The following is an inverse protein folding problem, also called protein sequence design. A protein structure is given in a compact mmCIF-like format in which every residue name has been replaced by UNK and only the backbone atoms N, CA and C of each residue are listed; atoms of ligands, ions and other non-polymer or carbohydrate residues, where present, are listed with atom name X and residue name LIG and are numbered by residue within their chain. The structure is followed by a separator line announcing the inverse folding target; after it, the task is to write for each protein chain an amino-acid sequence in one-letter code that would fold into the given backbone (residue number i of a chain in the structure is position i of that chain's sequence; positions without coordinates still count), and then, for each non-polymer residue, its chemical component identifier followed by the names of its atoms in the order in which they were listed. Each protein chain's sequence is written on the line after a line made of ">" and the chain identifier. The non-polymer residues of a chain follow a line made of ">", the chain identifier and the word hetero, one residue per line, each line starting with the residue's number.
data_IF_328905691608
#
_entry.id   IF_328905691608
#
_cell.length_a   1.000
_cell.length_b   1.000
_cell.length_c   1.000
_cell.angle_alpha   90.00
_cell.angle_beta   90.00
_cell.angle_gamma   90.00
#
_symmetry.space_group_name_H-M   'P 1'
#
loop_
_entity.id
_entity.type
_entity.pdbx_description
1 polymer ?
#
# COMPACT_ATOMS: atom_id res chain seq x y z
N UNK A 1 10.24 -0.04 33.56
CA UNK A 1 9.78 -0.64 32.75
C UNK A 1 8.13 -0.41 31.95
N UNK A 2 7.96 0.70 31.00
CA UNK A 2 6.78 0.75 30.34
C UNK A 2 6.15 -0.30 29.73
N UNK A 3 5.39 -0.97 29.95
CA UNK A 3 4.90 -2.34 29.22
C UNK A 3 3.66 -1.50 27.91
N UNK A 4 3.50 -2.10 27.00
CA UNK A 4 2.64 -1.47 25.45
C UNK A 4 1.72 -2.23 25.61
N UNK A 5 0.23 -2.36 25.04
CA UNK A 5 -0.61 -3.65 24.83
C UNK A 5 -0.92 -2.80 23.06
N UNK A 6 -0.82 -3.78 22.01
CA UNK A 6 -1.22 -3.90 20.89
C UNK A 6 -2.48 -4.31 20.91
N UNK A 7 -3.28 -3.68 20.69
CA UNK A 7 -4.98 -4.32 20.40
C UNK A 7 -5.96 -3.62 18.66
N UNK A 8 -4.80 -5.10 17.81
CA UNK A 8 -5.96 -5.11 16.84
C UNK A 8 -7.17 -6.02 16.57
N UNK A 9 -8.07 -5.02 16.41
CA UNK A 9 -9.29 -5.61 16.78
C UNK A 9 -9.81 -5.71 15.02
N UNK A 10 -9.51 -7.08 14.37
CA UNK A 10 -9.54 -7.70 13.44
C UNK A 10 -9.91 -9.28 13.97
N UNK A 11 -10.82 -9.40 14.14
CA UNK A 11 -11.22 -11.09 14.19
C UNK A 11 -10.83 -11.78 13.43
N UNK A 12 -9.89 -13.29 13.15
CA UNK A 12 -9.38 -14.30 12.95
C UNK A 12 -10.63 -14.34 11.05
N UNK A 13 -11.81 -14.45 12.01
CA UNK A 13 -13.11 -15.39 11.37
C UNK A 13 -13.37 -14.27 10.13
N UNK A 14 -13.11 -12.67 10.05
CA UNK A 14 -13.85 -11.61 9.35
C UNK A 14 -13.31 -11.20 8.28
N UNK A 15 -11.63 -12.11 8.16
CA UNK A 15 -10.43 -12.01 6.92
C UNK A 15 -10.72 -10.43 6.49
N UNK A 16 -10.58 -9.60 6.92
CA UNK A 16 -10.64 -8.22 6.10
C UNK A 16 -11.68 -7.90 5.94
N UNK A 17 -12.79 -8.28 5.56
CA UNK A 17 -14.14 -7.94 5.16
C UNK A 17 -15.23 -6.82 5.59
N UNK A 18 -14.77 -7.17 6.64
CA UNK A 18 -15.82 -5.40 7.72
C UNK A 18 -14.66 -4.69 8.02
N UNK A 19 -14.74 -3.22 8.17
CA UNK A 19 -13.67 -2.33 8.60
C UNK A 19 -13.77 -2.67 10.25
N UNK A 20 -12.26 -2.27 10.89
CA UNK A 20 -12.21 -2.29 12.27
C UNK A 20 -13.08 -1.47 12.91
N UNK A 21 -13.59 -2.38 14.16
CA UNK A 21 -14.75 -2.05 15.00
C UNK A 21 -13.91 -0.75 15.98
N UNK A 22 -13.53 0.31 16.18
CA UNK A 22 -13.54 1.85 16.81
C UNK A 22 -13.75 2.06 18.01
N UNK A 23 -15.39 1.40 17.88
CA UNK A 23 -16.21 2.12 19.24
C UNK A 23 -15.82 0.78 19.95
N UNK A 24 -15.60 -0.46 19.51
CA UNK A 24 -14.82 -1.57 20.92
C UNK A 24 -13.66 -1.24 21.61
N UNK A 25 -12.72 -0.64 20.61
CA UNK A 25 -11.31 0.16 20.83
C UNK A 25 -11.79 1.19 22.39
N UNK A 26 -12.32 2.09 21.71
CA UNK A 26 -13.16 2.80 22.68
C UNK A 26 -13.12 2.16 24.30
N UNK A 27 -14.14 1.32 23.98
CA UNK A 27 -14.49 1.11 24.83
C UNK A 27 -13.61 -0.39 25.98
N UNK A 28 -12.76 -0.37 25.39
CA UNK A 28 -11.33 -1.23 26.03
C UNK A 28 -10.41 0.22 26.37
N UNK A 29 -10.68 1.24 25.93
CA UNK A 29 -9.68 2.18 26.23
C UNK A 29 -10.26 2.57 27.74
N UNK A 30 -10.96 2.96 27.74
CA UNK A 30 -12.01 3.76 28.93
C UNK A 30 -12.00 2.58 30.16
N UNK A 31 -12.18 0.98 29.75
CA UNK A 31 -11.82 0.22 30.66
C UNK A 31 -10.71 0.10 31.55
N UNK A 32 -9.63 0.94 30.99
CA UNK A 32 -7.92 0.16 31.37
C UNK A 32 -7.35 1.36 30.91
N UNK A 33 -7.64 2.52 32.05
CA UNK A 33 -7.67 4.08 31.95
C UNK A 33 -6.13 4.29 32.07
N UNK A 34 -5.18 3.40 32.71
CA UNK A 34 -3.91 3.38 33.31
C UNK A 34 -2.69 2.32 32.22
N UNK A 35 -3.45 2.00 31.06
CA UNK A 35 -2.73 1.48 29.91
C UNK A 35 -2.49 1.94 28.90
N UNK A 36 -1.32 1.83 28.48
CA UNK A 36 -0.89 2.64 27.31
C UNK A 36 -1.21 1.78 26.39
N UNK A 37 -2.42 1.94 25.69
CA UNK A 37 -2.89 1.19 24.12
C UNK A 37 -2.60 2.02 22.96
N UNK A 38 -2.36 0.96 21.80
CA UNK A 38 -2.18 0.79 20.71
C UNK A 38 -3.64 0.63 19.62
N UNK A 39 -4.07 1.65 19.00
CA UNK A 39 -5.54 0.85 18.06
C UNK A 39 -4.64 0.83 16.64
N UNK A 40 -5.15 -0.64 16.04
CA UNK A 40 -4.67 -1.00 14.50
C UNK A 40 -6.20 -0.99 13.94
N UNK A 41 -6.44 -0.46 12.64
CA UNK A 41 -7.48 -0.94 11.59
C UNK A 41 -7.74 0.05 11.10
N UNK A 42 -7.68 0.15 9.55
CA UNK A 42 -8.04 0.46 8.21
C UNK A 42 -7.48 1.91 8.75
N UNK A 43 -6.46 2.57 8.68
CA UNK A 43 -5.77 4.02 9.10
C UNK A 43 -4.74 3.72 7.59
N UNK A 44 -5.91 4.57 6.59
CA UNK A 44 -4.86 4.36 5.22
C UNK A 44 -4.67 6.02 4.90
N UNK A 45 -5.19 7.50 5.74
CA UNK A 45 -4.45 8.61 5.67
C UNK A 45 -4.18 9.33 7.03
N UNK A 46 -3.49 10.37 6.63
CA UNK A 46 -3.54 11.57 8.33
C UNK A 46 -4.69 11.76 9.05
N UNK A 47 -5.58 12.01 7.87
CA UNK A 47 -7.00 12.40 9.10
C UNK A 47 -7.81 11.14 9.92
N UNK A 48 -7.54 9.85 8.52
CA UNK A 48 -8.24 8.94 9.50
C UNK A 48 -7.61 8.63 10.66
N UNK A 49 -6.39 8.89 10.50
CA UNK A 49 -5.03 8.35 12.04
C UNK A 49 -5.39 9.08 13.02
N UNK A 50 -5.85 10.73 12.49
CA UNK A 50 -5.95 11.64 13.84
C UNK A 50 -7.06 11.60 14.17
N UNK A 51 -8.35 11.41 13.41
CA UNK A 51 -9.45 11.05 13.95
C UNK A 51 -9.80 9.47 14.60
N UNK A 52 -9.04 8.49 14.56
CA UNK A 52 -9.08 7.33 15.10
C UNK A 52 -8.69 7.65 16.32
N UNK A 53 -7.95 8.34 16.84
CA UNK A 53 -6.98 8.75 17.96
C UNK A 53 -7.77 9.46 18.46
N UNK A 54 -8.10 10.84 18.28
CA UNK A 54 -9.30 11.59 19.17
C UNK A 54 -10.49 10.68 19.48
N UNK A 55 -10.95 9.74 18.41
CA UNK A 55 -12.32 9.20 18.91
C UNK A 55 -12.20 8.04 20.00
N UNK A 56 -11.04 7.38 19.73
CA UNK A 56 -10.79 5.94 20.76
C UNK A 56 -9.82 6.53 22.15
N UNK A 57 -9.35 7.71 22.29
CA UNK A 57 -8.70 7.88 23.16
C UNK A 57 -7.22 6.82 23.36
N UNK A 58 -6.75 6.37 22.66
CA UNK A 58 -5.69 5.81 22.09
C UNK A 58 -4.54 6.62 22.68
N UNK A 59 -3.34 5.74 22.95
CA UNK A 59 -2.53 6.90 23.20
C UNK A 59 -1.36 6.88 21.79
N UNK A 60 -1.51 5.81 20.92
CA UNK A 60 -0.71 5.64 19.32
C UNK A 60 -1.75 4.83 18.82
N UNK A 61 -1.75 5.06 17.27
CA UNK A 61 -2.11 4.10 16.49
C UNK A 61 -0.96 3.84 15.85
N UNK A 62 -1.50 2.18 14.90
CA UNK A 62 -0.21 1.41 13.99
C UNK A 62 -1.40 1.55 12.73
N UNK A 63 -0.44 1.44 11.90
CA UNK A 63 -0.91 1.27 10.99
C UNK A 63 0.46 0.14 9.66
N UNK A 64 -0.85 -0.38 9.17
CA UNK A 64 0.13 -1.74 8.01
C UNK A 64 -0.17 -1.49 6.62
N UNK A 65 -1.21 -1.51 6.32
CA UNK A 65 -1.70 -1.93 4.80
C UNK A 65 -1.25 -0.23 4.54
N UNK A 66 -1.76 0.36 4.98
CA UNK A 66 -1.54 2.47 4.72
C UNK A 66 -0.22 2.31 4.43
N UNK A 67 0.88 1.77 5.25
CA UNK A 67 2.07 2.32 5.02
C UNK A 67 3.04 1.81 3.17
N UNK A 68 2.39 0.36 3.14
CA UNK A 68 2.33 -0.58 1.98
C UNK A 68 1.77 0.52 0.41
N UNK A 69 0.53 1.18 0.82
CA UNK A 69 0.01 1.73 0.10
C UNK A 69 0.45 3.30 -0.14
N UNK A 70 1.33 3.60 1.01
CA UNK A 70 1.46 4.88 0.75
C UNK A 70 2.64 4.94 1.35
N UNK A 71 4.05 4.81 1.48
CA UNK A 71 5.38 4.85 1.82
C UNK A 71 5.80 5.97 2.71
N UNK A 72 5.28 7.28 2.32
CA UNK A 72 5.34 8.69 3.08
C UNK A 72 4.31 8.75 3.81
N UNK A 73 3.60 7.81 4.03
CA UNK A 73 2.23 7.95 5.21
C UNK A 73 3.11 8.65 6.76
N UNK A 74 4.01 7.58 7.19
CA UNK A 74 4.26 8.39 8.61
C UNK A 74 4.95 9.78 8.62
N UNK A 75 4.85 10.49 7.33
CA UNK A 75 5.54 12.15 7.36
C UNK A 75 3.94 12.70 6.88
N UNK A 76 3.21 12.28 6.60
CA UNK A 76 1.98 13.30 6.61
C UNK A 76 1.56 13.10 7.77
N UNK A 77 1.43 11.76 8.61
CA UNK A 77 1.44 11.60 9.95
C UNK A 77 1.74 12.61 10.81
N UNK A 78 3.09 12.62 10.67
CA UNK A 78 4.12 14.07 11.56
C UNK A 78 3.59 15.25 11.26
N UNK A 79 3.66 15.63 10.06
CA UNK A 79 3.31 17.02 9.49
C UNK A 79 1.54 17.05 9.79
N UNK A 80 0.94 16.29 9.87
CA UNK A 80 -0.60 16.69 10.14
C UNK A 80 -1.21 17.00 8.47
N UNK A 81 -0.88 16.99 7.45
CA UNK A 81 -1.13 17.31 6.23
C UNK A 81 -0.74 16.22 5.03
N UNK A 82 -1.84 16.34 4.17
CA UNK A 82 -1.10 15.33 2.87
C UNK A 82 -0.28 16.24 2.19
N UNK A 83 1.15 15.62 1.72
CA UNK A 83 2.32 15.52 0.76
C UNK A 83 1.47 16.01 -0.38
N UNK A 84 0.69 14.99 -0.74
CA UNK A 84 0.45 15.35 -2.12
C UNK A 84 1.36 15.25 -3.49
N UNK A 85 1.64 14.21 -3.37
CA UNK A 85 3.28 13.72 -4.35
C UNK A 85 2.54 13.43 -6.00
N UNK A 86 3.90 14.03 -6.75
CA UNK A 86 3.49 13.78 -7.80
C UNK A 86 3.97 12.25 -8.16
N UNK A 87 3.72 11.95 -9.39
CA UNK A 87 3.94 10.56 -9.74
C UNK A 87 5.75 10.46 -10.08
N UNK A 88 6.17 11.38 -10.17
CA UNK A 88 7.58 11.76 -10.46
C UNK A 88 8.46 11.59 -8.56
N UNK A 89 7.68 12.22 -8.13
CA UNK A 89 8.19 12.43 -6.64
C UNK A 89 8.32 10.87 -5.81
N UNK A 90 7.29 10.05 -6.27
CA UNK A 90 6.81 8.36 -6.18
C UNK A 90 7.77 7.67 -6.39
N UNK A 91 8.41 7.91 -7.80
CA UNK A 91 9.35 7.44 -8.42
C UNK A 91 10.82 7.73 -7.16
N UNK A 92 10.81 8.82 -7.28
CA UNK A 92 12.32 9.17 -6.49
C UNK A 92 12.31 8.43 -5.35
N UNK A 93 11.32 8.33 -4.42
CA UNK A 93 11.50 7.09 -3.09
C UNK A 93 11.85 5.98 -3.10
N UNK A 94 10.99 5.10 -4.59
CA UNK A 94 11.62 4.26 -4.45
C UNK A 94 13.09 3.88 -5.54
N UNK A 95 13.56 4.76 -5.67
CA UNK A 95 14.73 5.39 -6.25
C UNK A 95 15.70 5.73 -4.95
N UNK A 96 15.35 5.78 -3.75
CA UNK A 96 15.65 6.27 -2.67
C UNK A 96 15.80 4.85 -1.95
N UNK A 97 14.65 4.28 -2.32
CA UNK A 97 14.53 2.57 -2.22
C UNK A 97 15.17 1.60 -2.18
N UNK A 98 15.88 1.91 -3.76
CA UNK A 98 16.63 0.87 -4.13
C UNK A 98 18.44 0.79 -4.08
N UNK A 99 18.81 2.49 -3.98
CA UNK A 99 19.91 2.51 -3.67
C UNK A 99 19.85 2.13 -1.83
N UNK A 100 19.49 2.43 -0.96
CA UNK A 100 19.39 1.74 0.12
C UNK A 100 19.62 0.09 0.16
N UNK A 101 18.49 -0.51 -0.41
CA UNK A 101 18.81 -2.11 -1.15
C UNK A 101 19.88 -2.59 -1.66
N UNK A 102 20.48 -1.75 -2.46
CA UNK A 102 22.04 -1.77 -2.99
C UNK A 102 23.04 -2.08 -1.97
N UNK A 103 22.98 -0.70 -1.22
CA UNK A 103 23.82 -0.57 -0.35
C UNK A 103 23.80 -1.54 0.72
N UNK A 104 22.53 -2.26 1.41
CA UNK A 104 22.33 -3.22 2.50
C UNK A 104 22.60 -4.15 1.98
N UNK A 105 21.90 -4.99 0.67
CA UNK A 105 21.98 -6.19 0.19
C UNK A 105 23.09 -6.69 -1.10
N UNK A 106 23.62 -5.38 -1.79
CA UNK A 106 24.76 -5.59 -2.29
C UNK A 106 24.45 -5.17 -4.63
N UNK A 107 25.19 -4.53 -4.38
CA UNK A 107 24.47 -4.44 -6.31
C UNK A 107 24.93 -5.45 -7.16
N UNK A 108 24.63 -6.71 -6.87
CA UNK A 108 24.74 -7.49 -7.85
C UNK A 108 23.71 -9.16 -7.85
N UNK A 109 23.78 -9.82 -8.40
CA UNK A 109 22.55 -10.51 -8.15
C UNK A 109 21.68 -10.80 -7.10
N UNK A 110 22.86 -10.99 -6.24
CA UNK A 110 21.92 -11.34 -4.94
C UNK A 110 21.01 -10.39 -4.03
N UNK A 111 21.64 -9.12 -4.56
CA UNK A 111 20.98 -8.15 -3.89
C UNK A 111 19.58 -7.43 -5.12
N UNK A 112 20.19 -8.10 -6.56
CA UNK A 112 18.66 -8.03 -7.07
C UNK A 112 17.46 -9.12 -6.91
N UNK A 113 17.97 -10.06 -6.75
CA UNK A 113 17.13 -11.35 -6.18
C UNK A 113 16.30 -10.75 -5.22
N UNK A 114 16.86 -10.35 -3.83
CA UNK A 114 15.96 -9.57 -2.83
C UNK A 114 14.99 -8.73 -3.27
N UNK A 115 15.75 -7.90 -4.22
CA UNK A 115 15.04 -6.69 -4.83
C UNK A 115 13.16 -7.07 -5.51
N UNK A 116 14.01 -7.79 -6.23
CA UNK A 116 12.80 -8.62 -7.11
C UNK A 116 11.94 -9.32 -6.53
N UNK A 117 12.44 -10.14 -5.18
CA UNK A 117 10.93 -10.54 -4.57
C UNK A 117 10.12 -9.66 -3.47
N UNK A 118 10.87 -8.51 -2.96
CA UNK A 118 10.10 -7.58 -2.99
C UNK A 118 9.29 -6.69 -3.43
N UNK A 119 9.91 -5.89 -4.41
CA UNK A 119 9.26 -4.97 -5.29
C UNK A 119 7.97 -5.24 -5.76
N UNK A 120 7.86 -6.54 -6.77
CA UNK A 120 6.49 -6.89 -7.42
C UNK A 120 4.81 -7.21 -6.43
N UNK A 121 5.49 -7.88 -5.42
CA UNK A 121 4.90 -8.08 -4.25
C UNK A 121 4.32 -6.89 -3.61
N UNK A 122 5.45 -5.96 -3.21
CA UNK A 122 4.94 -4.61 -2.55
C UNK A 122 4.53 -3.63 -3.57
N UNK A 123 4.35 -3.62 -4.71
CA UNK A 123 3.42 -2.69 -6.35
C UNK A 123 2.44 -3.58 -5.75
N UNK A 124 1.68 -4.08 -5.91
CA UNK A 124 0.67 -4.81 -5.95
C UNK A 124 -0.38 -4.30 -4.60
N UNK A 125 0.48 -3.92 -3.50
CA UNK A 125 -0.16 -2.61 -2.78
C UNK A 125 0.01 -1.20 -3.24
N UNK A 126 1.36 -1.18 -3.56
CA UNK A 126 1.69 0.72 -4.37
C UNK A 126 0.40 0.71 -5.00
N UNK A 127 0.43 0.00 -6.13
CA UNK A 127 -0.09 0.75 -7.26
C UNK A 127 -2.30 1.46 -7.22
N UNK A 128 -2.41 0.79 -5.62
CA UNK A 128 -3.74 1.04 -5.33
C UNK A 128 -3.81 2.45 -4.45
N UNK A 129 -2.52 2.92 -4.55
CA UNK A 129 -2.15 4.10 -3.84
C UNK A 129 -3.39 5.68 -5.25
N UNK A 130 -4.26 6.64 -4.78
CA UNK A 130 -5.17 7.25 -4.70
C UNK A 130 -4.64 8.67 -3.95
N UNK A 131 -4.12 10.25 -4.79
CA UNK A 131 -4.37 11.30 -3.53
C UNK A 131 -6.21 11.68 -3.22
N UNK A 132 -5.97 11.44 -1.97
CA UNK A 132 -7.43 11.45 -1.51
C UNK A 132 -7.57 12.47 -0.88
N UNK A 133 -7.84 13.87 -0.95
CA UNK A 133 -7.32 15.21 -0.41
C UNK A 133 -8.97 14.80 1.08
N UNK A 134 -8.32 15.41 2.29
CA UNK A 134 -9.35 15.43 3.29
C UNK A 134 -10.80 16.11 2.72
N UNK A 135 -10.64 16.82 1.99
CA UNK A 135 -11.81 18.51 1.68
C UNK A 135 -13.02 17.22 0.68
N UNK A 136 -12.59 16.40 -0.26
CA UNK A 136 -12.84 15.54 -0.97
C UNK A 136 -13.50 14.52 -0.11
N UNK A 137 -12.56 13.75 0.01
CA UNK A 137 -12.46 12.17 0.79
C UNK A 137 -12.99 11.93 2.37
N UNK A 138 -12.57 13.00 3.69
CA UNK A 138 -13.20 12.86 4.90
C UNK A 138 -14.41 12.45 5.14
N UNK A 139 -15.45 12.92 4.58
CA UNK A 139 -16.80 12.40 5.03
C UNK A 139 -17.04 10.91 4.68
N UNK A 140 -16.72 10.81 3.44
CA UNK A 140 -16.44 9.23 2.91
C UNK A 140 -15.52 8.50 3.82
N UNK A 141 -14.32 8.48 4.19
CA UNK A 141 -13.81 7.70 4.75
C UNK A 141 -14.11 7.34 5.85
N UNK A 142 -15.44 7.62 6.78
CA UNK A 142 -15.73 7.82 7.96
C UNK A 142 -16.31 6.80 7.69
N UNK A 143 -17.47 6.39 7.03
CA UNK A 143 -18.71 5.54 6.51
C UNK A 143 -17.87 4.10 5.82
N UNK A 144 -16.70 4.36 5.06
CA UNK A 144 -15.95 3.54 4.41
C UNK A 144 -14.23 3.87 4.24
N UNK A 145 -13.61 3.48 5.46
CA UNK A 145 -12.11 3.63 5.66
C UNK A 145 -11.51 3.15 5.00
N UNK A 146 -12.05 2.01 4.23
CA UNK A 146 -11.55 0.71 2.82
C UNK A 146 -11.09 1.58 1.66
N UNK A 147 -11.61 3.21 1.09
CA UNK A 147 -12.11 3.61 0.56
C UNK A 147 -10.87 3.01 -1.00
N UNK A 148 -9.68 3.34 -0.65
CA UNK A 148 -8.40 3.14 -1.43
C UNK A 148 -8.68 1.37 -1.73
N UNK A 149 -8.66 0.68 -1.19
CA UNK A 149 -9.06 -0.73 -1.69
C UNK A 149 -10.62 -1.36 -2.31
N UNK A 150 -11.35 -0.61 -2.12
CA UNK A 150 -12.92 -1.06 -2.70
C UNK A 150 -12.99 0.05 -3.55
N UNK A 151 -12.57 1.28 -3.79
CA UNK A 151 -13.25 1.82 -5.29
C UNK A 151 -12.62 1.77 -6.20
N UNK A 152 -13.76 0.93 -7.61
CA UNK A 152 -13.20 0.90 -8.91
C UNK A 152 -12.60 2.08 -9.42
N UNK A 153 -11.34 1.54 -9.96
CA UNK A 153 -10.18 2.44 -10.22
C UNK A 153 -10.95 3.70 -11.13
N UNK A 154 -12.52 4.12 -11.24
CA UNK A 154 -13.05 4.89 -12.04
C UNK A 154 -14.46 5.61 -11.06
N UNK A 155 -14.27 5.98 -9.55
CA UNK A 155 -14.59 6.44 -8.78
C UNK A 155 -14.46 7.34 -8.19
N UNK A 156 -12.77 7.71 -8.52
CA UNK A 156 -12.13 8.93 -8.00
C UNK A 156 -12.75 10.27 -8.16
N UNK A 157 -13.31 10.36 -9.69
CA UNK A 157 -13.64 11.82 -10.46
C UNK A 157 -12.37 11.80 -11.75
N UNK A 158 -11.31 10.72 -11.62
CA UNK A 158 -10.49 10.84 -12.38
C UNK A 158 -10.37 9.94 -13.60
N UNK A 159 -10.72 10.64 -14.69
CA UNK A 159 -10.71 9.87 -16.72
C UNK A 159 -9.20 9.01 -16.61
N UNK A 160 -8.92 7.73 -16.29
CA UNK A 160 -7.74 7.23 -16.78
C UNK A 160 -7.06 8.02 -18.04
N UNK A 161 -7.54 8.94 -18.95
CA UNK A 161 -7.53 9.96 -19.96
C UNK A 161 -6.71 11.08 -19.54
N UNK A 162 -7.20 11.73 -18.26
CA UNK A 162 -6.71 12.54 -17.70
C UNK A 162 -5.44 12.65 -16.83
N UNK A 163 -5.17 11.80 -16.84
CA UNK A 163 -4.05 11.01 -15.98
C UNK A 163 -2.62 10.97 -17.12
N UNK A 164 -0.91 11.19 -16.35
CA UNK A 164 0.30 11.01 -16.86
C UNK A 164 0.30 9.44 -17.34
N UNK A 165 0.86 9.14 -18.44
CA UNK A 165 1.50 7.68 -18.72
C UNK A 165 2.26 7.25 -17.19
N UNK A 166 2.68 8.01 -16.66
CA UNK A 166 3.84 7.53 -15.68
C UNK A 166 2.92 7.07 -14.46
N UNK A 167 1.31 7.97 -14.49
CA UNK A 167 0.77 7.81 -13.19
C UNK A 167 0.06 6.64 -13.42
N UNK A 168 -0.07 6.77 -14.74
CA UNK A 168 -1.40 5.59 -14.94
C UNK A 168 -0.39 4.20 -14.97
N UNK A 169 1.07 4.17 -15.27
CA UNK A 169 1.74 3.13 -15.26
C UNK A 169 1.60 2.21 -13.27
N UNK A 170 2.47 4.08 -12.69
CA UNK A 170 1.88 3.43 -11.23
C UNK A 170 0.95 3.09 -10.71
N UNK A 171 -0.38 2.98 -11.30
CA UNK A 171 -1.53 2.65 -11.01
C UNK A 171 -1.61 1.28 -11.43
N UNK A 172 -1.06 0.66 -12.26
CA UNK A 172 -1.24 -0.67 -13.06
C UNK A 172 -1.11 -1.45 -11.82
N UNK A 173 -2.23 -2.57 -11.92
CA UNK A 173 -2.52 -3.76 -11.19
C UNK A 173 -1.84 -5.25 -11.81
N UNK A 174 -1.31 -5.07 -12.85
CA UNK A 174 -0.72 -6.32 -13.72
C UNK A 174 0.87 -6.47 -13.52
N UNK A 175 0.90 -7.58 -12.80
CA UNK A 175 1.61 -8.28 -11.98
C UNK A 175 3.39 -8.31 -12.89
N UNK A 176 3.02 -8.32 -14.25
CA UNK A 176 4.32 -8.54 -15.55
C UNK A 176 4.67 -6.60 -15.17
N UNK A 177 3.95 -5.67 -15.31
CA UNK A 177 3.87 -4.31 -15.10
C UNK A 177 4.70 -4.15 -13.98
N UNK A 178 4.31 -4.69 -12.68
CA UNK A 178 5.08 -4.43 -11.38
C UNK A 178 6.67 -5.56 -11.81
N UNK A 179 7.07 -6.58 -12.53
CA UNK A 179 8.53 -6.69 -12.22
C UNK A 179 9.24 -5.73 -12.81
N UNK A 180 8.28 -5.41 -14.15
CA UNK A 180 8.85 -4.49 -15.54
C UNK A 180 9.40 -3.34 -14.91
N UNK A 181 8.56 -2.77 -13.91
CA UNK A 181 9.09 -1.39 -12.99
C UNK A 181 10.08 -1.53 -12.11
N UNK A 182 9.96 -2.83 -11.42
CA UNK A 182 11.21 -3.11 -10.69
C UNK A 182 12.77 -3.28 -11.32
N UNK A 183 12.59 -3.93 -12.59
CA UNK A 183 13.75 -4.02 -13.37
C UNK A 183 14.03 -2.23 -13.45
N UNK A 184 13.49 -1.47 -14.61
CA UNK A 184 13.53 -0.05 -14.23
C UNK A 184 13.93 1.12 -13.25
N UNK A 185 13.70 0.32 -12.18
CA UNK A 185 14.34 0.73 -10.59
C UNK A 185 15.86 0.29 -10.40
N UNK A 186 15.56 -0.83 -10.66
CA UNK A 186 17.10 -1.14 -9.98
C UNK A 186 18.16 -1.03 -11.46
N UNK A 187 17.89 -0.63 -12.43
CA UNK A 187 19.01 -0.37 -13.52
C UNK A 187 19.37 1.03 -13.96
N UNK A 188 17.83 1.61 -13.26
CA UNK A 188 18.29 3.79 -13.39
C UNK A 188 19.45 4.03 -12.61
N UNK A 189 20.31 4.82 -13.58
CA UNK A 189 21.43 5.17 -13.04
C UNK A 189 21.04 6.64 -11.76
N UNK A 190 20.38 7.16 -12.35
CA UNK A 190 19.82 8.33 -11.90
C UNK A 190 18.07 8.45 -11.61
N UNK A 191 17.67 9.37 -10.84
CA UNK A 191 15.87 9.92 -10.69
C UNK A 191 15.64 10.04 -11.64
N UNK A 192 16.13 10.82 -12.71
CA UNK A 192 15.79 11.22 -14.26
C UNK A 192 15.62 9.95 -15.34
N UNK A 193 16.59 9.08 -14.67
CA UNK A 193 16.88 7.93 -16.05
C UNK A 193 15.68 7.42 -15.37
N UNK A 194 15.53 6.99 -14.75
CA UNK A 194 14.65 6.04 -13.89
C UNK A 194 12.79 6.32 -14.92
N UNK A 195 12.18 7.60 -14.14
CA UNK A 195 11.49 8.36 -14.53
C UNK A 195 11.13 8.09 -16.51
N UNK A 196 12.43 8.54 -17.15
CA UNK A 196 12.11 8.38 -18.48
C UNK A 196 12.48 7.03 -19.10
N UNK A 197 13.02 5.86 -18.49
CA UNK A 197 12.60 4.77 -18.51
C UNK A 197 11.36 3.64 -18.10
N UNK A 198 10.72 4.49 -16.66
CA UNK A 198 9.20 4.06 -16.65
C UNK A 198 8.11 4.71 -18.01
N UNK A 199 8.24 6.10 -18.61
CA UNK A 199 7.92 6.94 -19.39
C UNK A 199 7.87 5.77 -20.69
N UNK A 200 9.04 5.50 -21.34
CA UNK A 200 9.08 4.50 -22.16
C UNK A 200 8.34 3.36 -21.97
N UNK A 201 8.37 2.70 -21.01
CA UNK A 201 7.94 1.26 -20.73
C UNK A 201 6.17 1.63 -20.64
N UNK A 202 6.21 2.98 -19.89
CA UNK A 202 4.38 3.08 -20.30
C UNK A 202 3.91 3.27 -21.80
N UNK A 203 4.52 3.63 -22.29
CA UNK A 203 4.33 4.05 -23.87
C UNK A 203 4.21 2.96 -24.50
N UNK A 204 4.64 1.97 -23.76
CA UNK A 204 5.10 1.01 -24.97
C UNK A 204 3.79 -0.66 -24.79
N UNK A 205 4.15 -0.81 -23.29
CA UNK A 205 3.06 -1.61 -22.92
C UNK A 205 1.99 -1.33 -22.09
N UNK A 206 1.75 -0.33 -21.64
CA UNK A 206 0.58 0.05 -20.31
C UNK A 206 -0.77 -0.19 -21.45
N UNK A 207 -0.84 0.36 -22.44
CA UNK A 207 -2.36 -0.17 -22.88
C UNK A 207 -2.79 -2.10 -23.42
N UNK A 208 -1.67 -2.68 -23.60
CA UNK A 208 -2.18 -3.65 -23.60
C UNK A 208 -1.91 -4.42 -21.93
N UNK A 209 -1.34 -3.50 -20.92
CA UNK A 209 -1.70 -4.06 -19.71
C UNK A 209 -3.31 -3.92 -18.87
N UNK A 210 -3.09 -2.80 -19.60
CA UNK A 210 -5.02 -2.40 -19.27
C UNK A 210 -5.86 -2.70 -19.83
N UNK A 211 -5.80 -2.97 -21.18
CA UNK A 211 -6.52 -4.11 -21.87
C UNK A 211 -6.69 -5.23 -21.16
N UNK A 212 -5.74 -5.88 -20.97
CA UNK A 212 -5.91 -7.49 -20.10
C UNK A 212 -6.05 -7.37 -18.71
N UNK A 213 -6.01 -6.56 -17.89
CA UNK A 213 -6.94 -6.19 -16.91
C UNK A 213 -8.60 -6.17 -16.89
N UNK A 214 -8.94 -4.67 -17.72
CA UNK A 214 -10.46 -4.82 -18.09
C UNK A 214 -10.94 -6.04 -18.51
N UNK A 215 -10.59 -7.28 -19.15
CA UNK A 215 -11.03 -8.48 -19.70
C UNK A 215 -10.79 -9.60 -18.54
N UNK A 216 -10.18 -8.94 -17.24
CA UNK A 216 -10.18 -9.91 -15.97
C UNK A 216 -11.87 -9.82 -15.54
N UNK A 217 -12.27 -10.89 -15.14
CA UNK A 217 -13.75 -10.37 -14.08
C UNK A 217 -13.04 -10.53 -12.43
N UNK A 218 -13.84 -9.18 -12.11
CA UNK A 218 -13.53 -8.86 -10.72
C UNK A 218 -13.82 -10.16 -9.69
N UNK A 219 -13.05 -10.66 -9.33
CA UNK A 219 -13.63 -12.27 -8.34
C UNK A 219 -12.37 -13.17 -8.34
N UNK A 220 -10.89 -12.87 -9.46
CA UNK A 220 -10.41 -13.99 -8.86
C UNK A 220 -8.77 -13.42 -8.37
N UNK A 221 -8.92 -12.68 -7.60
CA UNK A 221 -7.53 -12.25 -6.89
C UNK A 221 -7.16 -13.41 -6.07
N UNK A 222 -7.46 -14.89 -5.99
CA UNK A 222 -6.37 -16.09 -5.71
C UNK A 222 -5.44 -16.10 -5.61
N UNK A 223 -4.15 -15.26 -4.28
CA UNK A 223 -2.65 -14.97 -4.37
C UNK A 223 -2.51 -16.66 -4.59
N UNK A 224 -1.59 -16.29 -5.72
CA UNK A 224 -0.60 -17.45 -6.34
C UNK A 224 0.50 -18.11 -5.13
N UNK A 225 0.36 -17.34 -3.93
CA UNK A 225 1.03 -18.02 -3.07
C UNK A 225 0.43 -19.57 -2.33
N UNK A 226 -0.79 -20.25 -2.33
CA UNK A 226 -1.50 -21.40 -2.02
C UNK A 226 -1.04 -22.56 -2.89
N UNK A 227 -0.54 -22.24 -3.33
CA UNK A 227 0.13 -22.98 -4.82
C UNK A 227 1.24 -23.74 -4.64
N UNK A 228 2.04 -23.71 -3.36
CA UNK A 228 3.55 -24.03 -3.12
C UNK A 228 3.71 -24.80 -1.64
N UNK A 229 2.27 -25.01 -0.59
CA UNK A 229 2.48 -25.55 0.12
C UNK A 229 1.59 -26.87 0.49
N UNK A 230 1.69 -27.16 -0.81
CA UNK A 230 0.62 -28.62 -0.57
C UNK A 230 1.80 -30.15 -1.22
N UNK A 231 2.69 -30.34 -1.23
CA UNK A 231 3.63 -31.37 -0.97
C UNK A 231 4.82 -31.42 0.05
N UNK A 232 4.62 -31.64 1.53
CA UNK A 232 5.05 -33.07 2.20
C UNK A 232 4.10 -33.17 3.16
N UNK A 233 4.65 -34.79 3.87
CA UNK A 233 4.16 -35.75 4.94
C UNK A 233 3.16 -36.56 4.07
N UNK A 234 3.71 -37.83 3.92
CA UNK A 234 2.82 -38.74 3.55
C UNK A 234 3.95 -39.90 4.06
N UNK A 235 4.28 -40.10 5.30
CA UNK A 235 5.57 -41.27 5.72
C UNK A 235 4.47 -41.35 7.00
N UNK A 236 3.44 -42.63 6.63
CA UNK A 236 3.16 -43.78 8.17
C UNK A 236 3.97 -44.59 7.30
N UNK A 237 4.61 -45.55 8.58
CA UNK A 237 3.76 -46.21 10.02
C UNK A 237 3.85 -47.64 9.67
#
# INVERSE_FOLDING_TARGET
>A
MHSWITLIMITDLLRYRKPADWALISEVVAANPNLPIIGNGDILTHYDASRRLSESGCHAVMTGRGALIRPWLFQELREGRELALSAEDRVRIYRRLVALMKEQFGNDEWGQRKAFYFFPWHFSFFHRYRPLPEEVYGEASRNYPLMITRHKKHDDGETLESLSLLERLLRCSNEKAHGEIAAALWDAASDQDAIISLEKLASSELLAWEAEEAGREPGNERSSRDARTGQDDGVEG
#
